data_IF_523791546174
#
_entry.id   IF_523791546174
#
_cell.length_a   1.000
_cell.length_b   1.000
_cell.length_c   1.000
_cell.angle_alpha   90.00
_cell.angle_beta   90.00
_cell.angle_gamma   90.00
#
_symmetry.space_group_name_H-M   'P 1'
#
loop_
_entity.id
_entity.type
_entity.pdbx_description
1 polymer ?
#
# COMPACT_ATOMS: atom_id res chain seq x y z
N UNK A 1 -12.60 -53.25 -46.37
CA UNK A 1 -12.62 -51.94 -45.58
C UNK A 1 -11.26 -51.48 -45.37
N UNK A 2 -10.83 -50.72 -46.16
CA UNK A 2 -9.39 -50.42 -45.98
C UNK A 2 -9.58 -48.81 -45.37
N UNK A 3 -9.55 -48.65 -44.26
CA UNK A 3 -9.12 -46.92 -44.22
C UNK A 3 -7.47 -46.80 -44.22
N UNK A 4 -7.71 -45.47 -45.30
CA UNK A 4 -6.45 -44.80 -45.57
C UNK A 4 -6.38 -43.69 -44.85
N UNK A 5 -6.06 -43.80 -43.48
CA UNK A 5 -5.54 -42.33 -42.87
C UNK A 5 -4.86 -41.35 -43.88
N UNK A 6 -5.69 -40.65 -44.16
CA UNK A 6 -4.93 -38.91 -44.50
C UNK A 6 -3.98 -38.52 -43.76
N UNK A 7 -2.39 -38.64 -43.73
CA UNK A 7 -1.91 -37.85 -42.76
C UNK A 7 -1.42 -36.20 -43.67
N UNK A 8 -1.96 -35.19 -42.33
CA UNK A 8 -1.77 -34.30 -42.49
C UNK A 8 -0.44 -33.48 -42.58
N UNK A 9 -0.47 -32.75 -43.81
CA UNK A 9 0.99 -31.69 -43.42
C UNK A 9 1.54 -31.86 -42.10
N UNK A 10 0.46 -31.05 -41.66
CA UNK A 10 0.84 -30.95 -39.91
C UNK A 10 1.45 -31.81 -39.21
N UNK A 11 0.90 -33.04 -39.32
CA UNK A 11 1.35 -34.31 -39.06
C UNK A 11 2.71 -34.70 -39.00
N UNK A 12 3.00 -34.87 -40.33
CA UNK A 12 4.25 -34.80 -40.67
C UNK A 12 5.32 -33.99 -40.69
N UNK A 13 5.40 -32.54 -39.97
CA UNK A 13 6.10 -31.54 -40.16
C UNK A 13 6.25 -31.50 -38.27
N UNK A 14 5.52 -32.00 -37.04
CA UNK A 14 5.73 -32.01 -36.03
C UNK A 14 6.32 -33.85 -35.77
N UNK A 15 6.15 -34.75 -36.82
CA UNK A 15 7.02 -35.63 -36.45
C UNK A 15 8.64 -35.64 -37.18
N UNK A 16 8.74 -34.29 -38.12
CA UNK A 16 10.57 -34.34 -38.32
C UNK A 16 10.68 -33.53 -37.28
N UNK A 17 10.38 -32.43 -36.86
CA UNK A 17 10.81 -31.42 -35.81
C UNK A 17 11.11 -32.60 -35.00
N UNK A 18 10.09 -33.39 -34.09
CA UNK A 18 10.66 -34.71 -32.91
C UNK A 18 12.17 -34.75 -33.69
N UNK A 19 12.11 -35.87 -34.58
CA UNK A 19 13.19 -36.71 -35.13
C UNK A 19 14.64 -35.40 -34.80
N UNK A 20 14.73 -34.36 -35.88
CA UNK A 20 15.68 -33.57 -35.54
C UNK A 20 16.30 -33.06 -34.13
N UNK A 21 15.42 -32.48 -33.45
CA UNK A 21 15.62 -32.37 -31.63
C UNK A 21 15.91 -34.31 -30.94
N UNK A 22 15.45 -35.13 -31.62
CA UNK A 22 16.49 -36.39 -30.99
C UNK A 22 17.50 -36.88 -31.89
N UNK A 23 17.85 -36.40 -32.68
CA UNK A 23 19.74 -36.53 -33.82
C UNK A 23 20.23 -35.62 -32.93
N UNK A 24 20.39 -34.57 -32.52
CA UNK A 24 20.82 -33.28 -31.85
C UNK A 24 21.17 -33.72 -30.13
N UNK A 25 20.81 -34.44 -29.82
CA UNK A 25 20.64 -34.84 -28.46
C UNK A 25 21.52 -35.77 -28.14
N UNK A 26 21.45 -37.21 -29.73
CA UNK A 26 22.27 -37.99 -29.70
C UNK A 26 23.54 -38.04 -30.50
N UNK A 27 24.32 -36.74 -31.09
CA UNK A 27 25.48 -36.86 -31.31
C UNK A 27 26.52 -36.44 -30.55
N UNK A 28 27.56 -37.07 -31.00
CA UNK A 28 28.82 -37.04 -29.98
C UNK A 28 29.74 -36.58 -30.80
N UNK A 29 31.00 -35.79 -30.72
CA UNK A 29 32.08 -35.97 -31.60
C UNK A 29 32.77 -36.64 -31.07
N UNK A 30 33.77 -37.51 -31.76
CA UNK A 30 35.24 -38.31 -32.12
C UNK A 30 36.35 -37.31 -32.18
N UNK A 31 37.22 -37.27 -31.89
CA UNK A 31 38.53 -37.02 -31.84
C UNK A 31 39.73 -38.26 -32.37
N UNK A 32 40.11 -38.35 -33.56
CA UNK A 32 40.78 -39.21 -33.69
C UNK A 32 41.96 -38.64 -33.08
N UNK A 33 43.27 -39.70 -32.25
CA UNK A 33 44.12 -39.34 -31.53
C UNK A 33 45.70 -38.94 -32.51
N UNK A 34 45.53 -39.80 -33.64
CA UNK A 34 46.97 -39.73 -34.51
C UNK A 34 46.88 -38.55 -35.65
N UNK A 35 45.50 -38.06 -35.85
CA UNK A 35 45.47 -37.06 -37.23
C UNK A 35 44.45 -35.90 -36.25
N UNK A 36 44.17 -35.60 -35.48
CA UNK A 36 43.26 -34.92 -34.80
C UNK A 36 41.84 -34.60 -35.57
N UNK A 37 41.37 -35.37 -36.91
CA UNK A 37 40.29 -35.34 -37.60
C UNK A 37 38.89 -35.66 -36.84
N UNK A 38 38.15 -34.79 -36.91
CA UNK A 38 37.01 -34.90 -35.63
C UNK A 38 35.76 -35.60 -36.47
N UNK A 39 34.85 -36.68 -35.48
CA UNK A 39 34.06 -37.04 -36.46
C UNK A 39 32.41 -37.16 -35.86
N UNK A 40 31.66 -36.88 -36.19
CA UNK A 40 29.91 -36.80 -35.59
C UNK A 40 29.52 -38.28 -35.98
N UNK A 41 29.41 -38.70 -34.34
CA UNK A 41 29.01 -40.03 -34.45
C UNK A 41 27.44 -40.25 -33.24
N UNK A 42 27.18 -41.21 -33.35
CA UNK A 42 25.67 -41.53 -32.72
C UNK A 42 25.64 -42.19 -31.12
N UNK A 43 26.02 -41.08 -30.49
CA UNK A 43 26.03 -41.88 -28.81
C UNK A 43 25.67 -43.25 -28.55
N UNK A 44 24.20 -43.77 -28.90
CA UNK A 44 23.96 -44.81 -28.49
C UNK A 44 24.03 -45.68 -29.70
N UNK A 45 24.94 -45.72 -30.58
CA UNK A 45 26.01 -46.92 -31.04
C UNK A 45 26.87 -47.25 -30.51
N UNK A 46 27.36 -46.48 -29.68
CA UNK A 46 28.79 -47.07 -28.57
C UNK A 46 28.04 -47.39 -27.25
N UNK A 47 27.97 -48.81 -27.16
CA UNK A 47 27.32 -49.54 -25.87
C UNK A 47 28.33 -49.13 -24.59
N UNK A 48 28.21 -49.71 -23.11
CA UNK A 48 28.84 -49.24 -21.98
C UNK A 48 30.33 -49.55 -22.18
N UNK A 49 30.68 -50.54 -23.08
CA UNK A 49 32.09 -51.62 -23.15
C UNK A 49 32.82 -50.63 -24.58
N UNK A 50 32.23 -49.53 -24.88
CA UNK A 50 32.86 -48.61 -26.20
C UNK A 50 33.00 -49.67 -27.45
N UNK A 51 33.03 -49.20 -28.31
CA UNK A 51 33.43 -49.85 -29.84
C UNK A 51 34.42 -49.15 -30.50
N UNK A 52 34.94 -50.30 -31.11
CA UNK A 52 36.34 -50.41 -31.80
C UNK A 52 35.93 -49.57 -33.29
N UNK A 53 37.07 -47.90 -33.40
CA UNK A 53 36.59 -46.86 -34.83
C UNK A 53 37.93 -46.89 -35.41
N UNK A 54 37.71 -46.62 -36.66
CA UNK A 54 38.62 -46.71 -37.79
C UNK A 54 38.73 -45.50 -38.37
N UNK A 55 39.42 -44.44 -38.36
CA UNK A 55 39.43 -43.58 -38.84
C UNK A 55 39.80 -43.43 -40.67
N UNK A 56 38.94 -42.38 -40.99
CA UNK A 56 39.04 -42.92 -42.50
C UNK A 56 39.79 -42.11 -43.01
N UNK A 57 40.52 -41.06 -41.99
CA UNK A 57 41.65 -39.75 -42.44
C UNK A 57 42.83 -40.84 -42.88
N UNK A 58 43.32 -41.30 -41.27
CA UNK A 58 44.65 -42.11 -41.37
C UNK A 58 44.53 -43.29 -40.91
N UNK A 59 43.62 -43.90 -41.31
CA UNK A 59 43.36 -45.12 -40.86
C UNK A 59 43.49 -45.98 -39.62
N UNK A 60 44.18 -45.17 -38.85
CA UNK A 60 44.32 -45.53 -37.26
C UNK A 60 42.99 -45.81 -36.18
N UNK A 61 43.26 -47.18 -35.90
CA UNK A 61 42.16 -48.13 -35.07
C UNK A 61 42.25 -47.64 -33.33
N UNK A 62 41.39 -47.35 -33.09
CA UNK A 62 40.93 -47.17 -31.38
C UNK A 62 39.57 -47.50 -31.18
N UNK A 63 39.85 -47.51 -29.89
CA UNK A 63 38.61 -47.97 -28.94
C UNK A 63 37.89 -46.81 -28.70
N UNK A 64 36.46 -46.21 -28.94
CA UNK A 64 35.65 -45.29 -28.47
C UNK A 64 34.69 -45.59 -27.29
N UNK A 65 34.75 -45.26 -26.28
CA UNK A 65 34.17 -45.18 -24.96
C UNK A 65 33.52 -43.89 -25.05
N UNK A 66 31.96 -44.13 -24.32
CA UNK A 66 31.51 -43.10 -23.86
C UNK A 66 32.08 -42.97 -22.43
N UNK A 67 32.45 -42.25 -22.08
CA UNK A 67 33.47 -42.27 -20.53
C UNK A 67 31.82 -41.82 -19.90
N UNK A 68 31.21 -43.21 -19.01
CA UNK A 68 29.82 -43.17 -18.66
C UNK A 68 30.37 -42.63 -17.44
N UNK A 69 29.84 -41.45 -17.09
CA UNK A 69 29.46 -40.01 -15.91
C UNK A 69 29.91 -41.19 -14.04
N UNK A 70 30.62 -42.45 -14.20
CA UNK A 70 30.83 -43.21 -13.12
C UNK A 70 31.75 -43.56 -12.11
N UNK A 71 31.75 -41.83 -12.31
CA UNK A 71 32.22 -41.12 -10.68
C UNK A 71 32.25 -39.70 -10.50
N UNK A 72 30.60 -39.73 -10.60
CA UNK A 72 30.59 -38.14 -9.89
C UNK A 72 30.74 -38.81 -8.26
N UNK A 73 31.62 -38.50 -7.84
CA UNK A 73 31.73 -38.24 -6.04
C UNK A 73 30.96 -37.89 -6.01
N UNK A 74 29.79 -38.73 -4.80
CA UNK A 74 29.45 -38.37 -4.20
C UNK A 74 29.27 -36.79 -3.16
N UNK A 75 28.83 -35.68 -4.00
CA UNK A 75 28.85 -34.73 -3.39
C UNK A 75 27.85 -35.06 -2.28
N UNK A 76 28.48 -35.05 -0.99
CA UNK A 76 27.40 -34.80 0.17
C UNK A 76 26.84 -32.97 0.17
N UNK A 77 25.30 -33.14 0.32
CA UNK A 77 24.81 -31.83 -0.07
C UNK A 77 25.74 -31.23 0.94
N UNK A 78 26.37 -29.84 1.02
CA UNK A 78 26.90 -28.79 1.85
C UNK A 78 25.42 -28.35 2.29
N UNK A 79 25.45 -27.76 3.48
CA UNK A 79 24.40 -26.86 3.72
C UNK A 79 23.84 -26.05 2.38
N UNK A 80 23.09 -25.98 1.97
CA UNK A 80 22.53 -24.88 1.04
C UNK A 80 22.31 -24.10 1.71
N UNK A 81 23.50 -23.11 1.98
CA UNK A 81 23.04 -22.02 2.36
C UNK A 81 22.28 -21.02 1.34
N UNK A 82 21.18 -20.61 1.43
CA UNK A 82 20.52 -19.86 0.63
C UNK A 82 20.96 -18.84 -0.49
N UNK A 83 20.95 -18.89 -1.59
CA UNK A 83 21.50 -17.92 -1.97
C UNK A 83 21.01 -16.61 -1.63
N UNK A 84 21.98 -15.37 -0.64
CA UNK A 84 21.42 -14.25 -0.65
C UNK A 84 21.22 -13.66 -1.42
N UNK A 85 20.02 -13.58 -2.40
CA UNK A 85 19.35 -13.13 -3.75
C UNK A 85 19.31 -11.93 -3.09
N UNK A 86 20.32 -10.58 -3.85
CA UNK A 86 20.41 -9.32 -3.48
C UNK A 86 19.14 -8.70 -3.81
N UNK A 87 18.54 -9.05 -4.97
CA UNK A 87 17.05 -8.78 -5.47
C UNK A 87 16.07 -8.76 -4.18
N UNK A 88 15.97 -10.28 -3.38
CA UNK A 88 14.96 -10.27 -2.52
C UNK A 88 15.06 -9.09 -1.38
N UNK A 89 16.19 -9.09 -0.75
CA UNK A 89 16.86 -8.03 0.11
C UNK A 89 16.41 -6.53 -0.24
N UNK A 90 16.32 -6.24 -1.47
CA UNK A 90 16.11 -5.04 -2.19
C UNK A 90 14.77 -4.83 -2.31
N UNK A 91 13.66 -5.78 -2.89
CA UNK A 91 12.12 -5.67 -2.85
C UNK A 91 11.93 -6.04 -0.96
N UNK A 92 11.88 -6.13 -0.72
CA UNK A 92 11.73 -6.04 0.87
C UNK A 92 11.49 -4.56 1.33
N UNK A 93 12.96 -3.74 1.19
CA UNK A 93 13.20 -2.76 1.60
C UNK A 93 12.51 -1.79 1.05
N UNK A 94 11.91 -2.01 -0.60
CA UNK A 94 11.51 -0.97 -1.16
C UNK A 94 9.73 -0.97 -0.75
N UNK A 95 9.46 -2.19 -0.20
CA UNK A 95 7.94 -2.87 0.02
C UNK A 95 8.11 -2.03 1.35
N UNK A 96 8.87 -2.20 2.25
CA UNK A 96 8.78 -1.46 3.81
C UNK A 96 8.86 0.13 3.47
N UNK A 97 9.67 0.76 2.20
CA UNK A 97 9.87 2.07 2.21
C UNK A 97 8.21 2.26 1.82
N UNK A 98 7.99 2.41 0.79
CA UNK A 98 6.46 2.07 0.17
C UNK A 98 5.16 2.09 1.43
N UNK A 99 5.40 1.10 2.18
CA UNK A 99 4.24 0.98 3.54
C UNK A 99 4.12 2.14 3.95
N UNK A 100 5.74 2.42 4.80
CA UNK A 100 5.85 3.75 5.22
C UNK A 100 5.45 5.10 4.71
N UNK A 101 5.78 5.29 3.73
CA UNK A 101 5.39 6.45 2.94
C UNK A 101 3.30 6.45 2.91
N UNK A 102 3.06 5.35 2.82
CA UNK A 102 1.50 4.93 2.60
C UNK A 102 1.16 5.69 3.95
N UNK A 103 1.46 5.02 5.11
CA UNK A 103 1.26 5.16 6.59
C UNK A 103 1.96 6.72 6.86
N UNK A 104 2.74 7.11 6.61
CA UNK A 104 2.98 8.49 7.14
C UNK A 104 1.90 9.58 6.00
N UNK A 105 2.15 8.97 4.86
CA UNK A 105 0.73 10.14 3.67
C UNK A 105 -0.58 9.87 4.62
N UNK A 106 -1.25 8.81 4.72
CA UNK A 106 -2.26 8.84 5.40
C UNK A 106 -2.72 9.55 6.81
N UNK A 107 -1.50 8.83 7.46
CA UNK A 107 -1.59 9.83 9.04
C UNK A 107 -1.36 11.30 8.58
N UNK A 108 -0.63 12.10 8.18
CA UNK A 108 -0.30 13.58 7.73
C UNK A 108 -1.63 14.41 7.38
N UNK A 109 -2.28 13.46 6.15
CA UNK A 109 -3.94 14.00 5.73
C UNK A 109 -4.98 14.03 6.98
N UNK A 110 -5.30 12.94 7.95
CA UNK A 110 -5.82 12.72 8.70
C UNK A 110 -5.52 13.70 10.17
N UNK A 111 -4.05 13.92 10.36
CA UNK A 111 -3.51 14.69 11.32
C UNK A 111 -4.09 16.44 11.52
N UNK A 112 -3.85 16.72 10.10
CA UNK A 112 -4.12 17.97 9.61
C UNK A 112 -5.16 18.45 9.86
N UNK A 113 -6.18 17.44 9.14
CA UNK A 113 -7.87 17.51 9.17
C UNK A 113 -8.00 17.39 10.91
N UNK A 114 -8.02 16.96 11.46
CA UNK A 114 -8.45 16.67 13.24
C UNK A 114 -7.52 17.92 13.67
N UNK A 115 -6.48 18.61 13.15
CA UNK A 115 -5.63 19.47 13.90
C UNK A 115 -6.83 20.76 13.23
N UNK A 116 -7.16 21.19 12.28
CA UNK A 116 -8.25 21.91 11.38
C UNK A 116 -9.22 21.97 12.33
N UNK A 117 -10.36 20.74 12.10
CA UNK A 117 -11.40 20.96 12.78
C UNK A 117 -11.23 21.14 14.27
N UNK A 118 -9.72 20.76 15.04
CA UNK A 118 -9.96 21.44 16.32
C UNK A 118 -9.70 22.71 16.51
N UNK A 119 -9.33 23.69 15.67
CA UNK A 119 -8.68 24.57 15.75
C UNK A 119 -10.32 25.86 14.95
N UNK A 120 -11.05 25.36 14.57
CA UNK A 120 -12.44 25.47 14.00
C UNK A 120 -13.04 25.59 15.39
N UNK A 121 -13.56 24.66 15.89
CA UNK A 121 -14.13 24.31 17.52
C UNK A 121 -13.84 25.30 18.43
N UNK A 122 -12.46 25.47 18.92
CA UNK A 122 -11.96 26.73 19.34
C UNK A 122 -12.62 27.63 18.89
N UNK A 123 -11.92 28.05 17.98
CA UNK A 123 -12.49 29.21 17.37
C UNK A 123 -14.29 29.34 17.70
N UNK A 124 -15.26 28.36 17.53
CA UNK A 124 -16.57 28.46 17.31
C UNK A 124 -16.60 28.57 18.93
N UNK A 125 -15.93 28.01 19.62
CA UNK A 125 -16.07 28.51 21.50
C UNK A 125 -15.79 29.85 21.89
N UNK A 126 -14.80 30.19 21.32
CA UNK A 126 -14.24 32.08 22.04
C UNK A 126 -14.63 32.82 21.33
N UNK A 127 -15.72 32.92 20.14
CA UNK A 127 -16.07 33.59 19.76
C UNK A 127 -16.94 33.62 19.14
N UNK A 128 -17.79 32.77 19.87
CA UNK A 128 -19.55 32.41 20.14
C UNK A 128 -20.53 33.99 19.82
N UNK A 129 -19.96 34.64 20.74
CA UNK A 129 -20.78 35.44 20.68
C UNK A 129 -20.98 36.65 19.12
N UNK A 130 -19.93 36.75 19.06
CA UNK A 130 -19.49 37.06 17.40
C UNK A 130 -20.59 36.60 16.63
N UNK A 131 -20.37 35.03 16.22
CA UNK A 131 -21.07 34.11 15.36
C UNK A 131 -22.83 34.44 15.56
N UNK A 132 -22.94 34.38 16.84
CA UNK A 132 -25.12 34.77 16.93
C UNK A 132 -24.80 35.78 17.05
N UNK A 133 -24.25 36.79 17.04
CA UNK A 133 -24.54 37.94 16.66
C UNK A 133 -24.80 38.05 15.09
N UNK A 134 -24.41 37.78 14.33
CA UNK A 134 -24.39 37.51 12.73
C UNK A 134 -25.16 36.73 12.32
N UNK A 135 -24.85 35.55 12.84
CA UNK A 135 -26.27 34.28 12.62
C UNK A 135 -26.81 33.89 13.83
N UNK A 136 -28.28 34.29 14.34
CA UNK A 136 -28.53 34.39 15.30
C UNK A 136 -29.47 32.91 15.61
N UNK A 137 -30.01 32.21 14.46
CA UNK A 137 -30.28 30.65 14.43
C UNK A 137 -28.79 29.53 15.27
N UNK A 138 -27.94 30.07 15.00
CA UNK A 138 -26.74 29.26 15.68
C UNK A 138 -26.81 29.22 17.29
N UNK A 139 -27.59 30.21 18.04
CA UNK A 139 -27.84 30.15 19.75
C UNK A 139 -28.47 28.59 19.97
N UNK A 140 -29.39 28.29 18.85
CA UNK A 140 -29.89 26.54 19.13
C UNK A 140 -28.84 26.19 19.27
N UNK A 141 -28.15 25.35 18.33
CA UNK A 141 -27.16 25.21 18.08
C UNK A 141 -26.22 25.24 19.32
N UNK A 142 -25.58 26.29 20.21
CA UNK A 142 -24.76 26.26 21.06
C UNK A 142 -25.67 25.70 22.64
N UNK A 143 -26.78 26.50 22.57
CA UNK A 143 -27.57 26.04 23.71
C UNK A 143 -28.17 24.30 23.54
N UNK A 144 -28.10 23.62 22.72
CA UNK A 144 -28.23 21.86 22.71
C UNK A 144 -27.02 21.44 23.49
N UNK A 145 -25.41 21.86 23.34
CA UNK A 145 -24.84 21.33 24.03
C UNK A 145 -24.45 22.58 25.55
N UNK A 146 -25.18 23.13 26.14
CA UNK A 146 -25.47 23.94 27.60
C UNK A 146 -24.67 25.19 27.11
N UNK A 147 -23.96 25.59 25.99
CA UNK A 147 -23.16 26.42 26.51
C UNK A 147 -24.41 28.14 25.60
N UNK A 148 -24.58 28.63 26.58
CA UNK A 148 -25.59 30.00 26.56
C UNK A 148 -25.13 30.97 25.83
N UNK A 149 -24.94 30.98 24.30
CA UNK A 149 -24.81 31.80 23.77
C UNK A 149 -25.68 33.03 23.16
N UNK A 150 -25.43 33.98 24.27
CA UNK A 150 -25.74 35.71 24.94
C UNK A 150 -25.30 36.44 23.13
N UNK A 151 -26.56 36.84 22.44
CA UNK A 151 -25.88 38.12 21.54
C UNK A 151 -26.10 39.43 22.01
N UNK A 152 -26.24 39.35 22.94
CA UNK A 152 -26.51 40.96 23.56
C UNK A 152 -24.98 41.36 24.55
N UNK A 153 -24.41 39.67 24.61
CA UNK A 153 -23.09 40.29 25.65
C UNK A 153 -22.90 40.28 26.64
N UNK A 154 -24.64 41.05 27.31
CA UNK A 154 -24.47 41.48 28.47
C UNK A 154 -25.51 40.42 29.44
N UNK A 155 -24.33 39.76 30.91
CA UNK A 155 -25.65 39.09 32.08
C UNK A 155 -26.59 39.78 32.73
N UNK A 156 -27.71 39.51 32.83
CA UNK A 156 -28.46 40.09 33.86
C UNK A 156 -28.30 38.92 35.01
N UNK A 157 -27.96 40.01 36.12
CA UNK A 157 -27.68 38.91 37.32
C UNK A 157 -28.68 38.81 38.04
N UNK A 158 -28.44 38.90 39.39
CA UNK A 158 -29.60 38.98 40.64
C UNK A 158 -30.15 39.94 40.05
N UNK A 159 -31.89 39.89 40.20
CA UNK A 159 -32.22 40.47 39.96
C UNK A 159 -33.61 41.18 41.06
N UNK A 160 -33.79 41.91 41.83
CA UNK A 160 -34.31 42.29 43.64
C UNK A 160 -35.95 43.18 42.13
N UNK A 161 -36.65 42.36 42.74
CA UNK A 161 -38.06 43.53 42.09
C UNK A 161 -39.07 43.93 43.61
N UNK A 162 -39.16 44.93 43.82
CA UNK A 162 -39.88 45.12 45.07
C UNK A 162 -41.04 46.29 44.71
N UNK A 163 -42.15 45.78 45.27
CA UNK A 163 -43.05 46.62 45.24
C UNK A 163 -43.26 48.00 46.20
N UNK A 164 -43.01 49.21 46.33
CA UNK A 164 -43.01 50.20 47.51
C UNK A 164 -43.74 50.85 47.00
N UNK A 165 -45.08 51.34 47.88
CA UNK A 165 -45.55 52.91 48.11
C UNK A 165 -44.76 54.25 48.40
N UNK A 166 -44.36 55.10 47.59
CA UNK A 166 -43.33 55.95 47.88
C UNK A 166 -44.47 57.20 47.31
N UNK A 167 -44.95 58.03 48.56
CA UNK A 167 -45.91 59.18 48.31
C UNK A 167 -47.71 58.80 48.19
N UNK A 168 -47.93 57.52 48.49
CA UNK A 168 -48.73 57.44 47.93
C UNK A 168 -49.38 56.82 46.54
N UNK A 169 -48.51 56.36 45.79
CA UNK A 169 -48.06 56.21 44.46
C UNK A 169 -47.62 54.89 44.80
N UNK A 170 -48.37 53.82 44.35
CA UNK A 170 -47.57 52.41 43.99
C UNK A 170 -46.20 52.18 42.74
N UNK A 171 -44.90 52.09 43.45
CA UNK A 171 -44.22 52.29 42.57
C UNK A 171 -43.62 50.90 42.59
N UNK A 172 -42.73 50.75 41.78
CA UNK A 172 -41.81 49.12 41.30
C UNK A 172 -40.42 49.55 41.31
N UNK A 173 -39.42 49.15 42.38
CA UNK A 173 -37.98 49.44 42.37
C UNK A 173 -37.56 47.57 41.64
N UNK A 174 -36.76 48.37 40.26
CA UNK A 174 -35.76 46.95 39.93
C UNK A 174 -34.49 46.97 40.35
N UNK A 175 -33.97 46.59 40.99
CA UNK A 175 -32.35 46.51 41.13
C UNK A 175 -32.21 45.30 40.81
N UNK A 176 -30.88 45.13 40.25
CA UNK A 176 -30.09 44.19 39.59
C UNK A 176 -28.52 44.52 38.69
N UNK A 177 -27.62 43.29 39.11
CA UNK A 177 -26.19 43.74 38.04
C UNK A 177 -26.49 43.41 36.78
N UNK A 178 -25.61 44.16 36.12
CA UNK A 178 -25.13 44.45 34.88
C UNK A 178 -24.12 43.84 34.56
N UNK A 179 -23.43 42.37 34.40
CA UNK A 179 -21.90 42.15 34.02
C UNK A 179 -22.16 42.21 32.48
N UNK A 180 -21.30 42.51 31.97
CA UNK A 180 -20.03 42.23 30.68
C UNK A 180 -19.98 41.10 30.65
N UNK A 181 -20.05 40.27 29.73
CA UNK A 181 -19.88 38.71 29.76
C UNK A 181 -18.99 38.25 28.35
N UNK A 182 -18.67 39.69 27.99
CA UNK A 182 -18.03 39.57 26.38
C UNK A 182 -16.48 39.92 26.52
N UNK A 183 -16.18 39.84 25.54
CA UNK A 183 -14.07 40.27 25.98
C UNK A 183 -14.00 41.83 25.65
N UNK A 184 -14.85 42.52 25.11
CA UNK A 184 -14.83 43.77 24.56
C UNK A 184 -15.97 44.74 25.54
N UNK A 185 -15.28 45.89 25.79
CA UNK A 185 -16.25 46.99 25.93
C UNK A 185 -17.26 47.11 25.17
N UNK A 186 -18.25 46.86 25.78
CA UNK A 186 -19.34 46.76 25.21
C UNK A 186 -20.77 48.12 26.10
N UNK A 187 -21.11 49.48 25.50
CA UNK A 187 -22.04 50.29 26.18
C UNK A 187 -23.13 49.29 26.75
N UNK A 188 -23.60 49.87 27.58
CA UNK A 188 -25.27 49.19 28.64
C UNK A 188 -26.09 49.56 27.49
N UNK A 189 -26.83 48.26 26.43
CA UNK A 189 -28.17 48.83 26.29
C UNK A 189 -29.12 49.40 26.69
N UNK A 190 -30.19 49.62 26.16
CA UNK A 190 -31.48 50.68 26.92
C UNK A 190 -32.00 49.30 27.30
N UNK A 191 -32.44 49.41 28.41
CA UNK A 191 -33.20 48.57 29.41
C UNK A 191 -34.91 49.25 29.19
N UNK A 192 -35.72 48.16 29.47
CA UNK A 192 -37.18 48.36 29.35
C UNK A 192 -37.64 47.44 30.18
N UNK A 193 -38.78 48.08 30.89
CA UNK A 193 -39.52 47.53 31.65
C UNK A 193 -40.94 47.36 31.67
N UNK A 194 -41.37 45.99 31.36
CA UNK A 194 -42.73 46.36 31.00
C UNK A 194 -43.66 45.49 32.35
N UNK A 195 -44.94 45.58 32.72
CA UNK A 195 -45.69 44.64 33.20
C UNK A 195 -46.90 43.98 32.71
N UNK A 196 -46.62 42.90 32.86
CA UNK A 196 -47.36 41.97 32.00
C UNK A 196 -48.71 41.92 33.31
#
# INVERSE_FOLDING_TARGET
MQVRAKRTARGEHLLRKRRDRNVSRTDMILSCPSCATRYRADATAFGAQGRKVRCASCSHVWTASQETDAALPEITPAPESEPKLPHRAYREKVEQKRKMAIRTAAGGAWGGLATAVAGALVCAFLFRADIVSVWPQASSAYASVGIEANPYGVAIGDLAISRTVEDGLPVIVIEGEVRNVDRRERAAPPLRAALL
#
